data_IF_788449699087
#
_entry.id   IF_788449699087
#
_cell.length_a   1.000
_cell.length_b   1.000
_cell.length_c   1.000
_cell.angle_alpha   90.00
_cell.angle_beta   90.00
_cell.angle_gamma   90.00
#
_symmetry.space_group_name_H-M   'P 1'
#
loop_
_entity.id
_entity.type
_entity.pdbx_description
1 polymer ?
#
# COMPACT_ATOMS: atom_id res chain seq x y z
N UNK A 1 22.74 21.05 -2.90
CA UNK A 1 21.13 20.78 -2.61
C UNK A 1 20.76 19.18 -2.36
N UNK A 2 19.57 18.61 -1.51
CA UNK A 2 19.48 17.45 -1.55
C UNK A 2 18.07 17.22 -2.81
N UNK A 3 18.61 16.47 -3.37
CA UNK A 3 17.64 16.14 -4.98
C UNK A 3 16.10 16.20 -4.04
N UNK A 4 15.40 16.25 -4.79
CA UNK A 4 13.68 16.09 -4.40
C UNK A 4 13.15 15.31 -5.65
N UNK A 5 12.06 14.18 -5.01
CA UNK A 5 10.90 14.33 -6.17
C UNK A 5 9.92 14.74 -6.61
N UNK A 6 9.39 14.90 -7.88
CA UNK A 6 8.20 15.29 -8.00
C UNK A 6 7.14 14.18 -9.19
N UNK A 7 5.95 14.36 -8.79
CA UNK A 7 5.12 13.60 -9.88
C UNK A 7 4.55 14.68 -10.92
N UNK A 8 4.29 14.82 -12.07
CA UNK A 8 3.48 15.32 -12.81
C UNK A 8 2.54 14.75 -13.50
N UNK A 9 1.22 15.54 -13.82
CA UNK A 9 0.50 14.38 -14.43
C UNK A 9 -0.18 15.32 -15.28
N UNK A 10 0.06 14.66 -16.57
CA UNK A 10 -0.90 15.52 -17.52
C UNK A 10 -1.70 14.56 -18.29
N UNK A 11 -2.61 15.09 -19.05
CA UNK A 11 -3.61 14.70 -19.96
C UNK A 11 -3.60 15.25 -21.37
N UNK A 12 -3.37 14.48 -22.42
CA UNK A 12 -3.11 14.78 -23.68
C UNK A 12 -4.35 14.61 -24.36
N UNK A 13 -5.01 16.19 -25.08
CA UNK A 13 -6.07 16.28 -25.87
C UNK A 13 -6.28 16.39 -27.16
N UNK A 14 -4.60 16.45 -27.61
CA UNK A 14 -4.18 16.56 -29.15
C UNK A 14 -2.82 15.30 -29.01
N UNK A 15 -3.06 14.37 -29.67
CA UNK A 15 -2.00 13.66 -30.09
C UNK A 15 -1.10 13.83 -31.52
N UNK A 16 -0.25 14.84 -31.16
CA UNK A 16 0.78 15.09 -32.26
C UNK A 16 1.68 14.51 -32.23
N UNK A 17 2.54 13.34 -33.17
CA UNK A 17 3.81 13.05 -32.97
C UNK A 17 4.82 14.25 -32.58
N UNK A 18 5.67 13.93 -31.43
CA UNK A 18 6.34 14.96 -30.88
C UNK A 18 6.31 15.17 -29.46
N UNK A 19 4.97 15.12 -29.49
CA UNK A 19 4.42 16.08 -28.10
C UNK A 19 5.46 15.61 -26.73
N UNK A 20 5.85 14.79 -26.50
CA UNK A 20 6.46 13.63 -25.63
C UNK A 20 8.09 14.28 -25.69
N UNK A 21 8.37 14.29 -26.99
CA UNK A 21 9.76 14.67 -27.13
C UNK A 21 10.32 16.41 -26.86
N UNK A 22 8.79 17.42 -27.19
CA UNK A 22 8.62 18.80 -26.46
C UNK A 22 8.72 19.20 -25.26
N UNK A 23 7.71 18.16 -24.33
CA UNK A 23 7.96 17.80 -23.03
C UNK A 23 9.47 17.39 -22.30
N UNK A 24 10.28 16.73 -22.80
CA UNK A 24 11.55 16.16 -22.35
C UNK A 24 12.57 17.20 -22.56
N UNK A 25 12.11 17.98 -23.90
CA UNK A 25 13.64 18.87 -24.21
C UNK A 25 13.41 20.22 -23.07
N UNK A 26 12.04 20.85 -22.66
CA UNK A 26 11.59 21.58 -21.84
C UNK A 26 12.14 20.75 -20.52
N UNK A 27 11.99 19.55 -19.66
CA UNK A 27 12.66 19.32 -18.55
C UNK A 27 14.21 19.08 -18.69
N UNK A 28 14.70 18.61 -19.77
CA UNK A 28 15.92 18.65 -20.55
C UNK A 28 16.80 20.44 -20.19
N UNK A 29 16.25 20.95 -20.61
CA UNK A 29 16.26 22.72 -20.84
C UNK A 29 16.46 23.09 -18.99
N UNK A 30 15.44 22.52 -18.35
CA UNK A 30 15.76 23.09 -17.01
C UNK A 30 16.72 21.99 -15.92
N UNK A 31 17.37 21.02 -16.50
CA UNK A 31 17.59 20.27 -15.83
C UNK A 31 17.29 19.76 -14.75
N UNK A 32 16.05 18.83 -15.15
CA UNK A 32 14.63 18.03 -14.36
C UNK A 32 15.04 17.25 -15.02
N UNK A 33 15.17 15.58 -14.40
CA UNK A 33 15.82 14.43 -14.32
C UNK A 33 14.34 13.85 -14.16
N UNK A 34 14.14 13.14 -15.41
CA UNK A 34 13.04 12.00 -15.74
C UNK A 34 13.74 10.69 -14.88
N UNK A 35 12.58 10.36 -13.70
CA UNK A 35 13.23 9.10 -13.80
C UNK A 35 12.23 7.94 -13.94
N UNK A 36 10.81 8.34 -14.38
CA UNK A 36 10.21 7.23 -14.65
C UNK A 36 9.14 7.98 -15.93
N UNK A 37 8.67 7.62 -16.56
CA UNK A 37 7.31 7.82 -17.49
C UNK A 37 6.34 7.07 -17.67
N UNK A 38 5.22 6.96 -17.92
CA UNK A 38 4.21 6.04 -18.03
C UNK A 38 2.93 6.23 -18.32
N UNK A 39 2.34 5.85 -19.23
CA UNK A 39 0.34 5.60 -19.37
C UNK A 39 -0.17 4.96 -18.25
N UNK A 40 -1.14 6.08 -17.44
CA UNK A 40 -1.72 5.57 -16.70
C UNK A 40 -3.20 5.02 -16.67
N UNK A 41 -4.14 5.97 -17.70
CA UNK A 41 -5.03 5.30 -17.64
C UNK A 41 -5.99 6.52 -18.84
N UNK A 42 -6.37 5.97 -20.35
CA UNK A 42 -6.61 6.43 -21.46
C UNK A 42 -5.22 7.26 -22.33
N UNK A 43 -5.84 8.79 -22.25
CA UNK A 43 -5.03 9.99 -22.43
C UNK A 43 -4.02 10.59 -21.52
N UNK A 44 -3.98 9.95 -20.69
CA UNK A 44 -3.51 10.29 -19.23
C UNK A 44 -1.69 10.06 -18.86
N UNK A 45 -1.10 10.55 -18.62
CA UNK A 45 0.32 9.89 -18.58
C UNK A 45 1.02 10.63 -17.04
N UNK A 46 1.75 9.79 -16.70
CA UNK A 46 2.24 10.53 -15.25
C UNK A 46 3.90 10.21 -15.19
N UNK A 47 4.52 11.01 -14.63
CA UNK A 47 6.23 11.32 -14.44
C UNK A 47 6.62 11.46 -13.39
N UNK A 48 7.37 10.47 -13.36
CA UNK A 48 8.21 10.93 -11.94
C UNK A 48 9.37 11.83 -12.37
N UNK A 49 9.34 12.68 -11.76
CA UNK A 49 10.90 13.93 -12.08
C UNK A 49 11.37 14.11 -10.59
N UNK A 50 12.90 14.49 -10.80
CA UNK A 50 13.70 14.77 -9.85
C UNK A 50 14.59 16.02 -10.06
N UNK A 51 14.58 16.36 -9.51
CA UNK A 51 15.29 18.20 -9.64
C UNK A 51 15.63 18.49 -7.96
N UNK A 52 17.17 19.40 -8.02
CA UNK A 52 17.59 19.88 -6.75
C UNK A 52 16.92 21.38 -6.57
N UNK A 53 16.48 21.97 -7.07
CA UNK A 53 15.52 23.51 -7.31
C UNK A 53 14.37 23.13 -7.45
N UNK A 54 13.29 23.84 -6.37
CA UNK A 54 11.93 24.06 -6.17
C UNK A 54 11.24 25.14 -7.41
N UNK A 55 12.34 26.36 -7.91
CA UNK A 55 11.69 27.09 -8.44
C UNK A 55 12.02 26.14 -10.01
N UNK A 56 13.08 25.58 -10.39
CA UNK A 56 12.94 25.10 -11.71
C UNK A 56 11.58 23.96 -12.08
N UNK A 57 10.97 23.82 -11.19
CA UNK A 57 9.65 23.03 -11.19
C UNK A 57 8.75 24.02 -10.71
N UNK A 58 8.25 25.38 -10.43
CA UNK A 58 7.93 26.10 -10.63
C UNK A 58 7.68 26.82 -11.93
N UNK A 59 8.77 27.61 -12.48
CA UNK A 59 8.96 27.53 -14.23
C UNK A 59 8.74 26.46 -14.62
N UNK A 60 8.56 25.04 -14.87
CA UNK A 60 8.20 24.21 -15.34
C UNK A 60 6.52 24.10 -15.76
N UNK A 61 6.08 24.32 -14.46
CA UNK A 61 4.87 24.64 -14.48
C UNK A 61 3.33 25.44 -15.24
N UNK A 62 4.32 26.88 -15.17
CA UNK A 62 3.88 27.76 -15.65
C UNK A 62 4.27 27.91 -17.51
N UNK A 63 5.61 27.49 -17.47
CA UNK A 63 5.80 26.87 -19.49
C UNK A 63 4.65 26.43 -19.71
N UNK A 64 4.20 24.99 -19.19
CA UNK A 64 2.93 23.64 -19.65
C UNK A 64 2.06 24.64 -19.34
N UNK A 65 1.47 24.97 -18.35
CA UNK A 65 0.58 26.07 -18.74
C UNK A 65 -0.27 26.11 -19.92
N UNK A 66 0.97 26.69 -20.83
CA UNK A 66 0.75 27.42 -21.88
C UNK A 66 0.82 26.46 -23.11
N UNK A 67 0.90 24.78 -22.76
CA UNK A 67 0.51 24.07 -24.13
C UNK A 67 -0.62 23.66 -23.89
N UNK A 68 -1.31 24.34 -25.29
CA UNK A 68 -2.45 23.89 -25.78
C UNK A 68 -2.99 22.55 -25.65
N UNK A 69 -1.98 21.53 -26.20
CA UNK A 69 -2.16 20.23 -26.55
C UNK A 69 -2.27 19.29 -25.20
N UNK A 70 -1.97 19.80 -24.04
CA UNK A 70 -2.48 18.88 -22.95
C UNK A 70 -2.64 20.03 -22.09
N UNK A 71 -3.28 18.87 -20.44
CA UNK A 71 -3.74 19.79 -19.35
C UNK A 71 -2.53 19.11 -18.54
N UNK A 72 -2.22 19.94 -17.55
CA UNK A 72 -1.27 19.91 -16.25
C UNK A 72 -2.21 19.44 -14.72
N UNK A 73 -2.76 18.55 -15.04
CA UNK A 73 -3.73 17.98 -13.61
C UNK A 73 -3.05 17.87 -12.20
N UNK A 74 -2.27 17.40 -11.98
CA UNK A 74 -0.91 17.79 -11.11
C UNK A 74 0.77 18.22 -11.47
N UNK A 75 1.16 18.60 -10.58
CA UNK A 75 2.75 18.67 -10.26
C UNK A 75 2.69 19.40 -8.99
N UNK A 76 3.35 18.29 -8.41
CA UNK A 76 3.65 18.31 -6.96
C UNK A 76 4.58 17.06 -6.26
N UNK A 77 4.90 17.11 -4.93
CA UNK A 77 5.61 15.94 -4.70
C UNK A 77 4.54 14.53 -4.84
N UNK A 78 5.50 13.65 -4.76
CA UNK A 78 4.59 12.30 -5.25
C UNK A 78 4.36 11.27 -3.96
N UNK A 79 2.96 11.28 -3.78
CA UNK A 79 2.57 9.85 -3.15
C UNK A 79 2.57 8.82 -3.50
N UNK A 80 2.51 7.38 -2.48
CA UNK A 80 2.71 6.41 -2.39
C UNK A 80 2.44 6.04 -3.61
N UNK A 81 1.21 5.91 -4.09
CA UNK A 81 0.06 5.50 -5.31
C UNK A 81 0.07 6.48 -6.58
N UNK A 82 0.73 7.66 -6.56
CA UNK A 82 1.29 8.47 -7.59
C UNK A 82 2.94 7.72 -8.28
N UNK A 83 3.89 7.31 -7.16
CA UNK A 83 4.63 6.12 -7.65
C UNK A 83 4.34 5.21 -8.09
N UNK A 84 3.39 4.37 -7.49
CA UNK A 84 2.84 3.02 -8.33
C UNK A 84 2.37 3.17 -9.31
N UNK A 85 1.52 4.10 -9.92
CA UNK A 85 0.40 4.25 -10.61
C UNK A 85 1.37 5.11 -11.75
N UNK A 86 2.46 5.04 -11.52
CA UNK A 86 3.42 5.81 -12.88
C UNK A 86 4.19 4.11 -12.87
N UNK A 87 4.46 3.61 -12.25
CA UNK A 87 5.65 1.71 -12.33
C UNK A 87 4.52 0.88 -13.00
N UNK A 88 3.53 1.11 -12.48
CA UNK A 88 2.48 0.15 -13.30
C UNK A 88 1.31 0.55 -14.24
N UNK A 89 1.26 1.57 -14.41
CA UNK A 89 0.32 2.31 -15.78
C UNK A 89 -0.98 2.37 -15.53
N UNK A 90 -1.55 2.01 -14.30
CA UNK A 90 -2.54 2.13 -13.91
C UNK A 90 -3.23 2.93 -12.60
N UNK A 91 -4.13 3.36 -12.38
CA UNK A 91 -4.82 4.02 -10.73
C UNK A 91 -4.68 3.02 -9.84
N UNK A 92 -4.69 2.90 -8.52
CA UNK A 92 -4.81 2.34 -7.45
C UNK A 92 -6.42 2.64 -7.26
N UNK A 93 -7.26 1.76 -6.94
CA UNK A 93 -8.84 2.11 -6.56
C UNK A 93 -8.64 2.33 -5.22
N UNK A 94 -9.01 3.45 -4.61
CA UNK A 94 -9.24 3.85 -3.65
C UNK A 94 -11.09 4.14 -3.27
N UNK A 95 -11.51 3.41 -1.65
CA UNK A 95 -12.26 4.07 -1.15
C UNK A 95 -12.77 5.57 -1.08
N UNK A 96 -13.74 6.19 -1.82
CA UNK A 96 -14.05 7.55 -2.02
C UNK A 96 -14.10 7.93 -0.19
N UNK A 97 -15.24 7.48 0.30
CA UNK A 97 -15.42 7.48 1.63
C UNK A 97 -14.38 7.23 2.84
N UNK A 98 -13.55 6.85 2.58
CA UNK A 98 -12.33 6.53 3.52
C UNK A 98 -10.97 6.02 2.86
N UNK A 99 -9.98 7.54 3.20
CA UNK A 99 -8.52 7.42 2.34
C UNK A 99 -7.76 6.52 2.46
N UNK A 100 -8.07 5.59 3.33
CA UNK A 100 -6.84 4.73 4.12
C UNK A 100 -7.48 3.53 3.54
N UNK A 101 -8.56 3.02 2.45
CA UNK A 101 -9.13 2.28 2.03
C UNK A 101 -8.47 2.12 0.85
N UNK A 102 -7.75 0.96 0.56
CA UNK A 102 -6.97 0.67 -1.17
C UNK A 102 -7.53 -0.73 -1.41
N UNK A 103 -7.92 -1.23 -2.64
CA UNK A 103 -8.63 -1.41 -3.43
C UNK A 103 -8.18 -2.32 -4.26
N UNK A 104 -7.99 -3.73 -4.19
CA UNK A 104 -6.67 -4.79 -5.52
C UNK A 104 -7.89 -5.75 -5.56
N UNK A 105 -7.61 -6.05 -7.12
CA UNK A 105 -8.33 -7.60 -7.36
C UNK A 105 -6.96 -8.49 -7.32
N UNK A 106 -7.29 -9.73 -7.50
CA UNK A 106 -6.79 -10.80 -7.44
C UNK A 106 -5.17 -10.61 -9.13
N UNK A 107 -6.21 -10.38 -9.91
CA UNK A 107 -5.09 -9.86 -11.18
C UNK A 107 -3.98 -8.60 -10.99
N UNK A 108 -4.25 -8.00 -10.40
CA UNK A 108 -3.38 -6.72 -8.79
C UNK A 108 -2.55 -7.41 -8.47
N UNK A 109 -2.64 -8.90 -8.01
CA UNK A 109 -1.53 -9.14 -6.76
C UNK A 109 0.02 -8.64 -6.96
N UNK A 110 0.67 -8.06 -8.03
CA UNK A 110 2.32 -7.66 -8.55
C UNK A 110 1.96 -6.09 -7.96
N UNK A 111 1.00 -5.73 -8.10
CA UNK A 111 0.49 -4.28 -8.14
C UNK A 111 0.76 -4.04 -6.32
N UNK A 112 -0.03 -4.91 -5.82
CA UNK A 112 -0.20 -4.68 -4.26
C UNK A 112 0.76 -5.48 -3.41
N UNK A 113 2.00 -6.39 -4.23
CA UNK A 113 2.87 -6.66 -4.00
C UNK A 113 4.39 -5.38 -3.61
N UNK A 114 4.08 -4.92 -4.99
CA UNK A 114 4.84 -3.68 -4.90
C UNK A 114 4.78 -2.63 -3.90
N UNK A 115 3.12 -2.50 -3.79
CA UNK A 115 2.47 -1.23 -3.07
C UNK A 115 2.94 -1.57 -1.43
N UNK A 116 2.84 -3.08 -0.82
CA UNK A 116 3.27 -3.13 0.46
C UNK A 116 4.93 -3.14 1.13
N UNK A 117 5.91 -3.67 -0.28
CA UNK A 117 7.29 -3.44 -0.19
C UNK A 117 7.47 -2.07 0.23
N UNK A 118 6.69 -1.35 -0.43
CA UNK A 118 6.51 0.66 -0.15
C UNK A 118 6.47 1.27 0.85
N UNK A 119 5.42 0.33 1.05
CA UNK A 119 4.82 0.36 2.69
C UNK A 119 5.51 -0.06 3.78
N UNK A 120 6.21 -1.56 3.71
CA UNK A 120 6.93 -2.01 4.96
C UNK A 120 8.40 -1.01 4.97
N UNK A 121 8.88 -0.51 4.19
CA UNK A 121 10.38 0.46 4.19
C UNK A 121 10.32 1.85 5.04
N UNK A 122 9.20 2.37 5.38
CA UNK A 122 8.42 3.16 6.22
C UNK A 122 8.70 2.52 7.83
N UNK A 123 9.50 3.43 8.52
CA UNK A 123 9.79 3.46 10.10
C UNK A 123 8.82 3.87 10.94
N UNK A 124 8.69 3.58 11.98
CA UNK A 124 7.49 3.34 12.97
C UNK A 124 7.04 2.42 12.83
N UNK A 125 5.43 2.74 14.09
CA UNK A 125 4.33 1.78 14.31
C UNK A 125 4.11 2.18 12.87
N UNK A 126 2.94 1.03 12.60
CA UNK A 126 1.94 0.61 11.52
C UNK A 126 1.44 -0.77 11.42
N UNK A 127 0.00 0.24 11.31
CA UNK A 127 -0.95 -0.87 11.24
C UNK A 127 -1.80 -1.18 10.61
N UNK A 128 -2.10 -2.10 9.59
CA UNK A 128 -2.52 -2.58 8.71
C UNK A 128 -3.01 -3.84 8.50
N UNK A 129 -4.66 -3.67 8.10
CA UNK A 129 -5.56 -4.37 7.65
C UNK A 129 -5.59 -5.03 6.91
N UNK A 130 -6.08 -6.31 6.13
CA UNK A 130 -6.09 -6.87 5.22
C UNK A 130 -6.96 -7.58 4.92
N UNK A 131 -8.06 -6.99 4.64
CA UNK A 131 -9.26 -7.83 4.13
C UNK A 131 -9.38 -8.81 2.94
N UNK A 132 -10.30 -9.49 2.61
CA UNK A 132 -10.27 -10.35 1.56
C UNK A 132 -10.46 -11.74 1.75
N UNK A 133 -11.28 -12.91 0.75
CA UNK A 133 -11.81 -13.91 1.09
C UNK A 133 -11.01 -14.32 1.39
N UNK A 134 -11.18 -16.00 1.53
CA UNK A 134 -10.20 -17.09 2.40
C UNK A 134 -9.69 -17.35 0.96
N UNK A 135 -8.46 -17.41 0.49
CA UNK A 135 -7.17 -18.02 -0.62
C UNK A 135 -7.09 -17.23 -1.66
N UNK A 136 -7.89 -15.91 -1.36
CA UNK A 136 -7.36 -14.96 -2.42
C UNK A 136 -5.89 -14.09 -2.60
N UNK A 137 -5.18 -14.51 -1.98
CA UNK A 137 -3.48 -14.45 -1.84
C UNK A 137 -3.60 -13.10 -0.31
N UNK A 138 -3.99 -13.13 0.51
CA UNK A 138 -3.37 -12.80 1.48
C UNK A 138 -2.22 -12.63 2.41
N UNK A 139 -1.94 -13.55 2.74
CA UNK A 139 -0.71 -14.03 2.82
C UNK A 139 0.39 -14.47 2.37
N UNK A 140 0.66 -14.41 1.30
CA UNK A 140 1.38 -14.93 -0.13
C UNK A 140 1.73 -13.68 -0.28
N UNK A 141 0.54 -12.05 -0.10
CA UNK A 141 0.98 -10.91 -0.86
C UNK A 141 1.57 -10.23 0.49
N UNK A 142 1.70 -10.13 1.74
CA UNK A 142 2.08 -10.24 2.94
C UNK A 142 3.85 -10.43 2.97
N UNK A 143 4.02 -11.83 2.93
CA UNK A 143 4.89 -12.32 2.87
C UNK A 143 6.12 -11.89 1.30
N UNK A 144 5.38 -11.84 0.13
CA UNK A 144 6.24 -11.04 -0.98
C UNK A 144 6.55 -9.70 -0.54
N UNK A 145 5.55 -9.39 -0.03
CA UNK A 145 6.20 -7.37 0.10
C UNK A 145 7.22 -7.27 1.43
N UNK A 146 7.01 -8.32 2.01
CA UNK A 146 7.99 -8.56 3.29
C UNK A 146 9.27 -8.78 2.87
N UNK A 147 9.73 -9.96 1.92
CA UNK A 147 10.57 -9.94 1.09
C UNK A 147 11.06 -8.58 0.23
N UNK A 148 10.35 -7.93 -0.63
CA UNK A 148 10.62 -7.05 -1.64
C UNK A 148 11.14 -6.03 -0.92
N UNK A 149 10.73 -5.62 0.62
CA UNK A 149 11.03 -4.76 1.69
C UNK A 149 12.16 -5.36 2.32
N UNK A 150 12.94 -6.22 2.22
CA UNK A 150 14.25 -7.07 2.75
C UNK A 150 13.54 -6.65 4.45
N UNK A 151 12.78 -7.29 4.87
CA UNK A 151 11.92 -7.51 5.96
C UNK A 151 12.31 -8.74 6.14
N UNK A 152 12.40 -9.05 8.09
CA UNK A 152 11.85 -10.25 7.91
C UNK A 152 10.59 -10.20 8.06
N UNK A 153 9.60 -11.44 8.52
CA UNK A 153 8.20 -11.59 8.96
C UNK A 153 7.92 -12.88 10.08
N UNK A 154 7.36 -12.67 10.74
CA UNK A 154 6.80 -12.90 12.12
C UNK A 154 5.31 -13.48 12.03
N UNK A 155 4.77 -14.81 11.82
CA UNK A 155 3.78 -14.68 12.40
C UNK A 155 3.44 -14.87 14.00
N UNK A 156 2.76 -14.29 14.58
CA UNK A 156 1.80 -14.10 15.71
C UNK A 156 0.65 -15.06 15.49
N UNK A 157 0.02 -15.30 15.07
CA UNK A 157 -1.24 -16.02 14.84
C UNK A 157 -1.40 -16.18 13.07
N UNK A 158 -1.94 -17.34 13.01
CA UNK A 158 -2.55 -17.31 11.89
C UNK A 158 -3.47 -18.79 11.72
N UNK A 159 -4.29 -18.52 10.64
CA UNK A 159 -5.11 -19.30 10.40
C UNK A 159 -4.57 -20.74 9.55
N UNK A 160 -3.76 -20.42 9.10
CA UNK A 160 -2.72 -20.94 7.42
C UNK A 160 -1.75 -22.10 8.47
N UNK A 161 -1.36 -21.85 9.17
CA UNK A 161 -0.38 -22.76 9.66
C UNK A 161 -0.60 -23.41 11.12
N UNK A 162 -1.09 -24.75 10.84
CA UNK A 162 -1.98 -25.00 11.85
C UNK A 162 -2.50 -24.46 13.11
N UNK A 163 -3.46 -23.27 12.53
CA UNK A 163 -3.83 -22.35 13.96
C UNK A 163 -3.20 -21.80 14.96
N UNK A 164 -1.54 -21.46 14.36
CA UNK A 164 -0.50 -21.39 15.37
C UNK A 164 -1.22 -20.21 15.93
N UNK A 165 -0.66 -20.17 17.36
CA UNK A 165 -0.65 -18.57 18.41
C UNK A 165 0.50 -18.69 19.54
N UNK A 166 1.09 -17.76 18.67
CA UNK A 166 2.22 -17.82 19.86
C UNK A 166 1.99 -17.08 21.23
N UNK A 167 2.59 -17.23 21.94
CA UNK A 167 2.77 -16.53 23.36
C UNK A 167 3.89 -15.96 24.02
N UNK A 168 4.65 -15.74 23.21
CA UNK A 168 5.92 -15.51 23.78
C UNK A 168 6.85 -15.17 21.88
N UNK A 169 7.81 -14.35 21.93
CA UNK A 169 8.73 -14.18 20.76
C UNK A 169 9.61 -13.79 20.88
N UNK A 170 11.39 -14.73 20.30
CA UNK A 170 12.28 -14.49 20.77
C UNK A 170 12.91 -12.96 20.52
N UNK A 171 14.37 -12.52 21.28
CA UNK A 171 14.22 -11.23 21.32
C UNK A 171 14.98 -10.85 20.02
N UNK A 172 15.25 -11.71 18.90
CA UNK A 172 15.77 -11.67 17.49
C UNK A 172 14.56 -11.69 16.97
N UNK A 173 13.11 -12.12 16.99
CA UNK A 173 12.38 -11.75 16.88
C UNK A 173 11.04 -10.56 16.65
N UNK A 174 11.89 -9.40 18.17
CA UNK A 174 11.36 -8.77 18.54
C UNK A 174 11.78 -7.22 18.00
N UNK A 175 12.73 -7.42 16.95
CA UNK A 175 13.19 -6.23 16.00
C UNK A 175 12.52 -5.71 15.59
N UNK A 176 12.09 -4.18 15.13
CA UNK A 176 11.40 -3.67 14.79
C UNK A 176 11.34 -3.49 13.42
N UNK A 177 12.56 -4.17 12.48
CA UNK A 177 12.78 -4.45 11.32
C UNK A 177 11.96 -5.74 10.60
N UNK A 178 11.20 -5.91 11.87
CA UNK A 178 10.32 -7.52 11.45
C UNK A 178 8.86 -6.95 11.33
N UNK A 179 8.03 -7.64 10.30
CA UNK A 179 6.42 -7.74 9.72
C UNK A 179 6.41 -8.38 10.27
N UNK A 180 5.02 -8.06 11.76
CA UNK A 180 4.24 -8.94 12.59
C UNK A 180 3.24 -9.57 11.98
N UNK A 181 2.60 -10.34 11.45
CA UNK A 181 1.48 -11.18 11.00
C UNK A 181 0.45 -11.50 11.97
N UNK A 182 -0.87 -10.90 11.89
CA UNK A 182 -1.97 -10.99 12.91
C UNK A 182 -3.21 -11.77 12.52
N UNK A 183 -3.66 -12.76 12.97
CA UNK A 183 -5.20 -13.10 11.91
C UNK A 183 -5.90 -12.81 13.58
N UNK A 184 -7.02 -11.57 13.05
CA UNK A 184 -7.54 -11.42 13.81
C UNK A 184 -9.01 -12.80 14.33
N UNK A 185 -9.20 -13.19 13.64
CA UNK A 185 -10.08 -14.93 13.92
C UNK A 185 -9.26 -15.44 15.08
N UNK A 186 -8.46 -15.91 15.07
CA UNK A 186 -7.47 -16.56 15.58
C UNK A 186 -7.13 -15.78 16.63
N UNK A 187 -6.43 -14.36 16.90
CA UNK A 187 -6.05 -13.70 17.95
C UNK A 187 -7.36 -13.30 19.08
N UNK A 188 -8.32 -13.31 18.89
CA UNK A 188 -9.14 -12.82 19.21
C UNK A 188 -10.35 -14.05 20.18
N UNK A 189 -10.54 -14.75 19.53
CA UNK A 189 -11.53 -16.10 19.73
C UNK A 189 -10.90 -17.23 20.55
N UNK A 190 -9.47 -17.59 20.50
CA UNK A 190 -8.84 -18.21 20.64
C UNK A 190 -7.37 -17.84 21.95
N UNK A 191 -7.23 -16.95 22.16
CA UNK A 191 -5.94 -16.35 22.81
C UNK A 191 -6.17 -16.74 24.50
N UNK A 192 -4.72 -17.01 24.96
CA UNK A 192 -4.85 -17.06 26.32
C UNK A 192 -4.59 -15.66 26.86
N UNK A 193 -4.18 -15.61 27.96
CA UNK A 193 -3.72 -13.91 28.89
C UNK A 193 -2.50 -13.65 28.47
N UNK A 194 -1.59 -14.52 28.16
CA UNK A 194 -0.10 -14.41 27.33
C UNK A 194 0.00 -14.54 25.81
N UNK A 195 -1.14 -14.74 25.21
CA UNK A 195 -1.02 -14.15 23.86
C UNK A 195 -1.61 -12.59 23.48
N UNK A 196 -2.80 -12.58 24.57
CA UNK A 196 -3.23 -11.34 24.47
C UNK A 196 -2.18 -10.26 25.33
N UNK A 197 -1.46 -10.19 25.73
CA UNK A 197 -0.43 -9.53 26.47
C UNK A 197 0.58 -9.89 25.11
N UNK A 198 1.39 -10.38 24.96
CA UNK A 198 2.36 -10.48 23.25
C UNK A 198 1.18 -9.63 22.35
N UNK A 199 0.13 -9.44 22.11
CA UNK A 199 -0.09 -8.78 21.12
C UNK A 199 -0.46 -7.62 21.59
N UNK A 200 -0.90 -6.97 22.81
CA UNK A 200 -0.43 -5.72 23.16
C UNK A 200 1.03 -5.31 23.19
N UNK A 201 1.95 -5.82 23.59
CA UNK A 201 3.04 -5.08 23.40
C UNK A 201 3.48 -5.51 21.82
N UNK A 202 2.88 -5.74 20.84
CA UNK A 202 3.09 -5.67 19.58
C UNK A 202 2.31 -4.78 18.85
N UNK A 203 1.48 -4.66 19.11
CA UNK A 203 0.64 -3.36 18.75
C UNK A 203 1.41 -1.84 19.15
N UNK A 204 2.06 -1.93 20.16
CA UNK A 204 2.93 -0.63 20.70
C UNK A 204 4.32 -0.56 20.28
N UNK A 205 5.20 -1.76 19.97
CA UNK A 205 5.94 -1.44 18.87
C UNK A 205 5.79 -0.78 17.81
N UNK A 206 7.65 0.25 17.56
CA UNK A 206 7.97 0.76 16.57
C UNK A 206 8.19 -0.12 14.61
N UNK A 207 6.94 -1.17 14.94
CA UNK A 207 7.54 -1.84 13.74
C UNK A 207 5.93 -2.21 12.55
N UNK A 208 5.84 -2.50 11.86
CA UNK A 208 4.65 -2.53 11.05
C UNK A 208 4.00 -4.21 11.47
N UNK A 209 2.73 -4.14 11.54
CA UNK A 209 1.55 -5.23 12.01
C UNK A 209 1.03 -5.25 10.55
N UNK A 210 0.74 -6.38 10.35
CA UNK A 210 -0.30 -6.66 9.29
C UNK A 210 -1.42 -7.37 9.44
N UNK A 211 -2.80 -7.31 10.33
CA UNK A 211 -3.83 -7.65 10.57
C UNK A 211 -4.61 -7.89 9.46
N UNK A 212 -4.59 -9.47 9.26
CA UNK A 212 -5.65 -10.19 8.65
C UNK A 212 -7.10 -10.34 9.48
N UNK A 213 -8.42 -10.17 8.66
CA UNK A 213 -9.66 -10.25 9.12
C UNK A 213 -9.64 -9.21 10.07
N UNK A 214 -9.50 -8.01 9.50
CA UNK A 214 -9.13 -6.31 11.03
C UNK A 214 -10.51 -6.28 11.55
N UNK A 215 -11.79 -6.64 10.57
CA UNK A 215 -13.30 -6.47 11.14
C UNK A 215 -13.45 -7.25 12.82
N UNK A 216 -12.88 -8.60 12.46
CA UNK A 216 -13.29 -9.57 13.67
C UNK A 216 -12.00 -8.85 14.77
N UNK A 217 -11.24 -8.63 14.54
CA UNK A 217 -10.05 -7.95 15.14
C UNK A 217 -10.50 -6.49 16.29
N UNK A 218 -11.44 -5.86 15.54
CA UNK A 218 -11.85 -5.07 15.86
C UNK A 218 -13.39 -5.01 16.67
N UNK A 219 -14.43 -6.33 16.40
CA UNK A 219 -15.54 -6.25 17.32
C UNK A 219 -15.37 -7.17 18.18
N UNK A 220 -13.57 -7.97 18.60
CA UNK A 220 -13.65 -9.10 19.24
C UNK A 220 -12.50 -8.53 20.55
N UNK A 221 -11.79 -6.65 20.18
CA UNK A 221 -10.72 -6.56 20.96
C UNK A 221 -11.02 -5.22 21.53
N UNK A 222 -9.90 -4.81 21.97
CA UNK A 222 -10.48 -3.28 22.41
C UNK A 222 -9.82 -2.04 21.12
N UNK A 223 -9.36 -2.40 20.30
CA UNK A 223 -9.04 -1.77 19.19
C UNK A 223 -10.08 -1.45 18.03
N UNK A 224 -9.95 -0.32 17.33
CA UNK A 224 -11.08 0.40 16.51
C UNK A 224 -10.16 0.41 15.20
N UNK A 225 -11.25 1.10 13.88
CA UNK A 225 -10.50 1.02 12.28
C UNK A 225 -9.76 2.38 12.92
N UNK A 226 -9.57 3.21 13.88
CA UNK A 226 -8.83 4.17 13.75
C UNK A 226 -7.47 3.93 14.01
N UNK A 227 -7.37 3.15 15.01
CA UNK A 227 -6.18 2.58 14.98
C UNK A 227 -5.13 1.80 13.94
N UNK A 228 -5.79 1.75 12.54
CA UNK A 228 -5.39 1.28 11.40
C UNK A 228 -4.60 2.42 10.62
N UNK A 229 -3.90 2.22 10.70
CA UNK A 229 -3.09 3.28 9.13
C UNK A 229 -3.50 3.53 7.61
N UNK A 230 -3.57 2.07 7.43
CA UNK A 230 -3.96 1.32 5.83
C UNK A 230 -4.84 0.24 6.09
N UNK A 231 -6.63 0.42 5.62
CA UNK A 231 -7.01 -0.86 4.85
C UNK A 231 -6.73 -1.36 3.78
N UNK A 232 -6.45 -2.38 3.40
CA UNK A 232 -6.30 -3.29 1.92
C UNK A 232 -7.57 -4.05 2.14
N UNK A 233 -8.28 -3.87 0.57
CA UNK A 233 -9.15 -4.93 0.22
C UNK A 233 -8.66 -5.96 -0.66
N UNK A 234 -8.22 -7.34 -0.27
CA UNK A 234 -7.90 -8.07 -1.63
C UNK A 234 -9.20 -8.74 -2.56
N UNK A 235 -9.83 -8.39 -3.51
CA UNK A 235 -11.00 -9.01 -4.05
C UNK A 235 -10.72 -10.21 -5.50
N UNK A 236 -11.26 -10.66 -5.58
CA UNK A 236 -11.13 -11.75 -6.47
C UNK A 236 -11.66 -11.04 -7.98
N UNK A 237 -12.63 -9.80 -7.94
CA UNK A 237 -12.95 -9.01 -9.04
C UNK A 237 -13.47 -7.79 -8.31
N UNK A 238 -13.37 -6.80 -8.93
CA UNK A 238 -14.03 -5.53 -8.43
C UNK A 238 -15.10 -5.01 -7.69
N UNK A 239 -15.99 -6.30 -7.94
CA UNK A 239 -18.01 -6.12 -7.10
C UNK A 239 -17.95 -7.03 -5.74
N UNK A 240 -16.24 -7.53 -6.02
CA UNK A 240 -16.98 -8.71 -4.97
C UNK A 240 -17.14 -8.17 -3.39
N UNK A 241 -18.48 -8.31 -2.65
CA UNK A 241 -18.38 -8.28 -1.50
C UNK A 241 -17.57 -8.96 -0.41
N UNK A 242 -16.67 -8.19 0.69
CA UNK A 242 -15.91 -9.10 1.91
C UNK A 242 -17.21 -9.35 2.76
N UNK A 243 -17.44 -10.91 2.85
CA UNK A 243 -18.68 -10.67 4.20
C UNK A 243 -18.06 -11.92 5.03
N UNK A 244 -18.17 -11.41 5.91
CA UNK A 244 -16.97 -12.55 7.08
C UNK A 244 -18.14 -13.52 8.10
N UNK A 245 -19.45 -13.29 8.26
CA UNK A 245 -20.63 -14.14 9.03
C UNK A 245 -20.36 -15.44 8.43
N UNK A 246 -20.07 -15.89 7.29
CA UNK A 246 -20.01 -17.26 6.82
C UNK A 246 -18.86 -17.91 7.30
N UNK A 247 -17.74 -17.05 8.21
CA UNK A 247 -16.40 -17.89 8.65
C UNK A 247 -16.42 -18.34 9.86
N UNK A 248 -16.74 -17.58 10.68
CA UNK A 248 -16.86 -17.76 11.99
C UNK A 248 -17.23 -18.90 12.41
N UNK A 249 -18.69 -19.38 11.66
CA UNK A 249 -19.53 -20.59 12.11
C UNK A 249 -18.18 -21.84 11.87
N UNK A 250 -17.99 -21.49 10.61
CA UNK A 250 -17.28 -22.72 10.30
C UNK A 250 -15.85 -22.97 11.74
N UNK A 251 -15.41 -21.92 11.98
CA UNK A 251 -14.08 -22.33 12.92
C UNK A 251 -14.58 -22.22 14.00
N UNK A 252 -15.70 -21.96 14.33
CA UNK A 252 -16.87 -22.19 16.02
C UNK A 252 -17.12 -24.28 15.76
N UNK A 253 -17.26 -24.84 14.52
CA UNK A 253 -17.80 -26.02 14.10
C UNK A 253 -16.29 -26.98 14.52
N UNK A 254 -15.34 -26.35 14.41
CA UNK A 254 -14.21 -27.69 14.49
C UNK A 254 -14.08 -27.35 16.06
N UNK A 255 -14.66 -26.83 17.00
CA UNK A 255 -14.57 -26.94 18.29
C UNK A 255 -14.84 -28.53 18.86
#
# INVERSE_FOLDING_TARGET
>A
MESKQWYMEYKIHKNRPGLLGDIASMLGMLEVNILTINGVEGKTRGMLLESDDDEKIRLLGEMLAKVNSITVSALRQPKLVDILAVRHGRYIDRDSDDRKTFRFTRDELGLLVDFLGEVFKREGNQVIGLRGMPRVGKTESIIAGSVCAMKRWTFVSSTLLRQTIRSQLSEDELNPNNVFIIDGIVSTIRSSERHYNLLQDIMTMPSTKVIEHPDIFVQESEYDFNDFDIIIELRNNPNEEIIYDTFTASYTDEL
#
